data_IF_525441089471
#
_entry.id   IF_525441089471
#
_cell.length_a   1.000
_cell.length_b   1.000
_cell.length_c   1.000
_cell.angle_alpha   90.00
_cell.angle_beta   90.00
_cell.angle_gamma   90.00
#
_symmetry.space_group_name_H-M   'P 1'
#
loop_
_entity.id
_entity.type
_entity.pdbx_description
1 polymer ?
#
# COMPACT_ATOMS: atom_id res chain seq x y z
N UNK A 1 -0.87 -5.00 -18.53
CA UNK A 1 -1.82 -5.97 -18.53
C UNK A 1 -2.00 -7.43 -18.52
N UNK A 2 -0.82 -7.48 -17.97
CA UNK A 2 -0.32 -9.22 -17.77
C UNK A 2 -0.87 -9.82 -16.22
N UNK A 3 -2.00 -9.07 -15.36
CA UNK A 3 -2.12 -9.06 -14.08
C UNK A 3 -2.98 -10.51 -14.31
N UNK A 4 -2.47 -11.51 -13.55
CA UNK A 4 -3.78 -12.63 -13.06
C UNK A 4 -4.14 -12.51 -11.71
N UNK A 5 -5.53 -11.74 -11.37
CA UNK A 5 -6.87 -11.69 -10.49
C UNK A 5 -6.61 -12.72 -10.03
N UNK A 6 -6.51 -14.25 -10.05
CA UNK A 6 -6.41 -15.21 -10.00
C UNK A 6 -5.53 -15.43 -8.82
N UNK A 7 -3.99 -15.34 -9.05
CA UNK A 7 -2.71 -15.42 -8.17
C UNK A 7 -3.14 -14.78 -7.05
N UNK A 8 -2.48 -15.25 -6.18
CA UNK A 8 -2.44 -14.83 -4.58
C UNK A 8 -0.95 -14.03 -4.63
N UNK A 9 -0.41 -13.99 -5.36
CA UNK A 9 1.02 -13.93 -6.05
C UNK A 9 0.92 -12.66 -6.90
N UNK A 10 2.05 -11.51 -7.07
CA UNK A 10 2.20 -10.60 -7.80
C UNK A 10 3.31 -10.29 -8.02
N UNK A 11 4.03 -10.21 -9.20
CA UNK A 11 5.20 -9.75 -9.61
C UNK A 11 5.45 -8.25 -9.90
N UNK A 12 5.84 -7.04 -9.23
CA UNK A 12 5.72 -6.17 -8.95
C UNK A 12 7.38 -5.48 -9.31
N UNK A 13 7.36 -4.12 -10.11
CA UNK A 13 8.77 -3.49 -10.63
C UNK A 13 9.18 -2.34 -9.37
N UNK A 14 9.69 -2.62 -9.10
CA UNK A 14 10.09 -1.47 -8.00
C UNK A 14 10.76 -0.34 -8.24
N UNK A 15 11.26 0.57 -7.44
CA UNK A 15 12.45 1.59 -7.92
C UNK A 15 13.71 0.94 -8.42
N UNK A 16 14.30 1.11 -8.83
CA UNK A 16 15.89 0.77 -9.72
C UNK A 16 15.45 -0.27 -10.65
N UNK A 17 14.19 -1.21 -11.35
CA UNK A 17 13.71 -1.92 -12.30
C UNK A 17 14.19 -3.56 -11.36
N UNK A 18 14.44 -3.45 -10.08
CA UNK A 18 14.00 -4.93 -9.13
C UNK A 18 12.35 -5.53 -9.39
N UNK A 19 12.52 -6.46 -9.55
CA UNK A 19 11.06 -7.30 -9.46
C UNK A 19 10.87 -7.43 -7.95
N UNK A 20 9.95 -7.92 -7.21
CA UNK A 20 9.36 -8.53 -5.84
C UNK A 20 8.05 -9.80 -6.28
N UNK A 21 7.93 -10.07 -5.74
CA UNK A 21 7.10 -10.81 -5.26
C UNK A 21 5.99 -10.28 -4.12
N UNK A 22 4.70 -9.58 -4.90
CA UNK A 22 3.61 -9.15 -3.42
C UNK A 22 2.71 -10.36 -2.73
N UNK A 23 2.51 -10.53 -1.86
CA UNK A 23 1.12 -11.74 -1.68
C UNK A 23 -0.23 -10.76 -1.58
N UNK A 24 -1.57 -10.58 -2.22
CA UNK A 24 -2.54 -10.28 -1.83
C UNK A 24 -3.47 -11.10 -1.13
N UNK A 25 -4.25 -10.55 -0.09
CA UNK A 25 -5.25 -11.29 -0.19
C UNK A 25 -6.64 -11.78 -0.66
N UNK A 26 -7.05 -12.49 0.00
CA UNK A 26 -8.67 -13.00 -0.69
C UNK A 26 -9.59 -11.78 -1.26
N UNK A 27 -9.51 -10.71 0.38
CA UNK A 27 -10.70 -9.23 -0.17
C UNK A 27 -10.10 -8.57 -1.32
N UNK A 28 -8.87 -8.80 -1.22
CA UNK A 28 -8.10 -7.76 -2.34
C UNK A 28 -8.01 -7.92 -3.29
N UNK A 29 -8.06 -9.60 -3.73
CA UNK A 29 -7.95 -9.69 -5.45
C UNK A 29 -9.18 -10.10 -5.89
N UNK A 30 -11.05 -10.24 -4.78
CA UNK A 30 -11.74 -10.13 -5.17
C UNK A 30 -12.20 -8.18 -5.29
N UNK A 31 -11.79 -7.27 -4.70
CA UNK A 31 -11.84 -6.38 -4.78
C UNK A 31 -11.44 -5.50 -6.31
N UNK A 32 -10.10 -6.16 -6.19
CA UNK A 32 -9.16 -6.01 -7.64
C UNK A 32 -10.05 -6.48 -8.80
N UNK A 33 -10.40 -7.57 -9.02
CA UNK A 33 -11.44 -8.22 -9.51
C UNK A 33 -12.70 -7.61 -10.18
N UNK A 34 -13.44 -7.16 -9.27
CA UNK A 34 -14.43 -6.16 -9.08
C UNK A 34 -14.09 -4.76 -9.96
N UNK A 35 -13.22 -3.90 -9.88
CA UNK A 35 -12.36 -3.13 -10.10
C UNK A 35 -12.29 -3.26 -11.72
N UNK A 36 -11.48 -4.62 -11.94
CA UNK A 36 -11.03 -4.67 -13.19
C UNK A 36 -12.79 -4.99 -14.01
N UNK A 37 -13.12 -5.64 -13.83
CA UNK A 37 -14.35 -5.85 -14.52
C UNK A 37 -15.23 -4.65 -14.88
N UNK A 38 -15.02 -4.10 -13.78
CA UNK A 38 -15.84 -2.24 -14.32
C UNK A 38 -15.20 -1.48 -14.81
N UNK A 39 -13.75 -1.93 -15.18
CA UNK A 39 -12.95 -0.83 -16.28
C UNK A 39 -13.26 -0.79 -17.71
N UNK A 40 -14.07 0.26 -18.07
CA UNK A 40 -13.81 0.34 -19.95
C UNK A 40 -12.96 0.93 -20.49
N UNK A 41 -12.17 0.91 -19.84
CA UNK A 41 -10.71 1.94 -20.68
C UNK A 41 -9.89 0.94 -21.28
N UNK A 42 -8.55 1.43 -21.92
CA UNK A 42 -7.49 0.96 -23.01
C UNK A 42 -6.24 1.49 -22.25
N UNK A 43 -6.43 1.97 -20.60
CA UNK A 43 -4.99 2.32 -19.98
C UNK A 43 -4.25 1.34 -19.56
N UNK A 44 -2.94 1.60 -20.31
CA UNK A 44 -1.89 0.12 -19.79
C UNK A 44 -1.82 0.02 -17.76
N UNK A 45 -1.93 1.68 -17.47
CA UNK A 45 -1.55 1.36 -15.94
C UNK A 45 -2.87 0.53 -15.51
N UNK A 46 -2.27 0.06 -14.22
CA UNK A 46 -3.32 -1.42 -13.53
C UNK A 46 -4.81 -0.32 -12.57
N UNK A 47 -3.84 1.01 -12.26
CA UNK A 47 -5.28 1.95 -11.44
C UNK A 47 -5.21 3.35 -12.07
N UNK A 48 -6.11 3.51 -12.96
CA UNK A 48 -6.76 4.44 -13.83
C UNK A 48 -7.63 5.69 -12.53
N UNK A 49 -6.81 7.22 -13.40
CA UNK A 49 -8.04 8.07 -13.38
C UNK A 49 -9.44 8.28 -13.56
N UNK A 50 -10.39 7.61 -13.34
CA UNK A 50 -11.86 7.97 -13.98
C UNK A 50 -11.54 10.10 -13.81
N UNK A 51 -12.19 10.65 -14.60
CA UNK A 51 -12.44 12.21 -14.74
C UNK A 51 -12.46 12.87 -13.18
N UNK A 52 -12.23 13.78 -12.55
CA UNK A 52 -12.48 14.20 -11.14
C UNK A 52 -13.65 14.22 -10.97
N UNK A 53 -14.17 12.99 -10.45
CA UNK A 53 -15.26 12.89 -9.47
C UNK A 53 -14.95 14.00 -8.15
N UNK A 54 -15.73 15.18 -8.27
CA UNK A 54 -15.47 16.25 -7.21
C UNK A 54 -15.95 15.61 -5.66
N UNK A 55 -14.53 14.94 -5.60
CA UNK A 55 -13.80 14.58 -4.17
C UNK A 55 -13.57 16.53 -3.44
N UNK A 56 -14.90 16.82 -2.80
CA UNK A 56 -14.49 18.22 -2.23
C UNK A 56 -13.81 19.35 -2.27
N UNK A 57 -14.51 19.94 -3.79
CA UNK A 57 -13.37 20.85 -4.06
C UNK A 57 -12.97 22.15 -3.00
N UNK A 58 -11.53 21.37 -2.19
CA UNK A 58 -10.62 23.08 -1.74
C UNK A 58 -10.78 24.03 -2.31
N UNK A 59 -11.86 25.12 -2.16
CA UNK A 59 -11.88 26.23 -2.69
C UNK A 59 -10.14 26.72 -2.94
N UNK A 60 -9.24 26.56 -3.78
CA UNK A 60 -7.84 26.80 -4.01
C UNK A 60 -7.91 27.08 -5.61
N UNK A 61 -8.30 26.99 -6.54
CA UNK A 61 -8.41 26.93 -7.97
C UNK A 61 -7.04 27.67 -8.16
N UNK A 62 -5.56 27.21 -7.77
CA UNK A 62 -4.62 28.35 -8.75
C UNK A 62 -5.30 27.29 -9.95
N UNK A 63 -5.21 28.55 -11.17
CA UNK A 63 -4.92 28.51 -12.49
C UNK A 63 -4.49 27.69 -13.13
N UNK A 64 -4.68 26.50 -13.48
CA UNK A 64 -3.90 25.60 -14.29
C UNK A 64 -4.61 25.70 -15.40
N UNK A 65 -3.68 26.04 -16.41
CA UNK A 65 -3.69 26.69 -17.82
C UNK A 65 -4.45 25.17 -18.77
N UNK A 66 -5.85 25.74 -18.86
CA UNK A 66 -7.39 24.61 -19.27
C UNK A 66 -6.66 23.90 -21.17
N UNK A 67 -5.77 24.46 -21.37
CA UNK A 67 -5.08 23.88 -22.57
C UNK A 67 -4.51 22.21 -22.52
N UNK A 68 -3.30 21.88 -21.34
CA UNK A 68 -2.76 21.29 -20.61
C UNK A 68 -3.73 19.53 -20.49
N UNK A 69 -5.23 19.87 -20.59
CA UNK A 69 -5.98 18.86 -20.72
C UNK A 69 -7.17 18.24 -21.26
N UNK A 70 -7.02 18.88 -22.74
CA UNK A 70 -7.70 18.37 -23.77
C UNK A 70 -7.03 17.08 -24.37
N UNK A 71 -7.73 16.12 -23.87
CA UNK A 71 -7.75 14.43 -24.11
C UNK A 71 -7.03 13.52 -23.36
N UNK A 72 -7.59 13.29 -22.46
CA UNK A 72 -7.07 12.51 -21.56
C UNK A 72 -8.20 12.55 -20.51
N UNK A 73 -9.16 11.61 -21.02
CA UNK A 73 -10.42 10.93 -19.72
C UNK A 73 -9.83 9.85 -19.02
N UNK A 74 -8.71 9.55 -19.32
CA UNK A 74 -8.30 8.47 -18.14
C UNK A 74 -6.47 8.86 -18.23
N UNK A 75 -6.34 8.37 -17.27
CA UNK A 75 -4.78 8.59 -17.27
C UNK A 75 -4.70 7.24 -15.60
N UNK A 76 -3.28 7.02 -15.86
CA UNK A 76 -2.68 6.64 -14.66
C UNK A 76 -2.78 7.35 -13.30
N UNK A 77 -3.15 6.64 -12.09
CA UNK A 77 -3.01 7.46 -10.90
C UNK A 77 -1.69 8.14 -10.22
N UNK A 78 -1.15 9.18 -10.23
CA UNK A 78 -0.25 9.53 -9.42
C UNK A 78 -0.18 9.10 -8.42
N UNK A 79 1.09 9.38 -7.33
CA UNK A 79 1.38 9.12 -6.47
C UNK A 79 0.58 9.94 -5.12
N UNK A 80 0.06 11.44 -5.43
CA UNK A 80 -0.50 12.18 -4.69
C UNK A 80 -1.99 12.15 -5.00
N UNK A 81 -2.82 11.04 -5.68
CA UNK A 81 -3.63 10.68 -6.08
C UNK A 81 -4.10 9.67 -5.29
N UNK A 82 -3.52 8.70 -5.16
CA UNK A 82 -3.28 7.48 -4.03
C UNK A 82 -3.19 8.27 -2.45
N UNK A 83 -2.00 8.75 -2.06
CA UNK A 83 -2.23 9.60 -0.87
C UNK A 83 -3.49 10.00 -0.60
N UNK A 84 -4.47 10.76 -1.17
CA UNK A 84 -5.75 11.66 -0.94
C UNK A 84 -7.10 10.67 -1.08
N UNK A 85 -6.53 9.31 -1.83
CA UNK A 85 -7.59 8.40 -1.64
C UNK A 85 -7.08 7.99 -0.18
N UNK A 86 -6.07 7.36 -0.12
CA UNK A 86 -5.97 6.60 1.53
C UNK A 86 -6.29 7.92 2.43
N UNK A 87 -6.04 9.06 2.79
CA UNK A 87 -6.65 10.13 2.83
C UNK A 87 -7.80 10.19 3.55
N UNK A 88 -8.45 10.22 2.49
CA UNK A 88 -10.08 10.16 2.44
C UNK A 88 -10.87 9.27 3.12
N UNK A 89 -10.55 7.86 2.73
CA UNK A 89 -11.06 6.73 3.45
C UNK A 89 -10.63 6.58 4.71
N UNK A 90 -9.38 7.33 5.33
CA UNK A 90 -9.09 6.96 6.81
C UNK A 90 -9.66 7.77 7.66
N UNK A 91 -10.14 9.22 7.16
CA UNK A 91 -11.37 10.17 7.47
C UNK A 91 -12.51 9.68 7.66
N UNK A 92 -13.59 8.95 6.71
CA UNK A 92 -14.19 8.56 6.33
C UNK A 92 -14.50 7.24 7.35
N UNK A 93 -13.57 6.78 7.92
CA UNK A 93 -13.60 5.92 8.74
C UNK A 93 -13.22 5.79 9.90
N UNK A 94 -13.20 7.33 10.48
CA UNK A 94 -13.20 7.88 11.64
C UNK A 94 -11.96 8.22 12.22
N UNK A 95 -10.68 7.93 11.46
CA UNK A 95 -9.06 7.43 12.13
C UNK A 95 -8.88 9.57 11.81
N UNK A 96 -8.75 9.89 13.33
CA UNK A 96 -8.64 11.13 13.12
C UNK A 96 -6.37 11.67 13.26
N UNK A 97 -6.04 10.58 12.67
CA UNK A 97 -4.17 10.34 12.86
C UNK A 97 -4.30 10.64 11.38
N UNK A 98 -3.22 11.25 10.73
CA UNK A 98 -2.86 11.08 9.77
C UNK A 98 -2.38 10.10 9.31
N UNK A 99 -3.15 9.56 8.32
CA UNK A 99 -2.68 8.60 7.63
C UNK A 99 -1.81 8.56 6.13
N UNK A 100 -0.88 7.69 5.94
CA UNK A 100 -0.36 7.91 4.31
C UNK A 100 -0.27 6.51 4.14
N UNK A 101 -0.04 6.28 2.85
CA UNK A 101 0.61 4.78 2.42
C UNK A 101 1.88 4.45 2.94
N UNK A 102 2.64 5.41 3.75
CA UNK A 102 4.07 4.86 4.46
C UNK A 102 3.67 4.36 6.26
N UNK A 103 2.38 4.98 6.40
CA UNK A 103 1.62 4.82 7.87
C UNK A 103 1.26 3.18 7.66
N UNK A 104 0.70 2.94 6.53
CA UNK A 104 0.16 1.70 5.98
C UNK A 104 1.03 0.54 6.11
N UNK A 105 2.21 1.07 5.53
CA UNK A 105 3.25 0.04 5.60
C UNK A 105 3.70 -0.37 6.61
N UNK A 106 3.96 0.86 7.45
CA UNK A 106 4.66 0.98 8.94
C UNK A 106 3.83 -0.24 9.65
N UNK A 107 2.55 0.12 9.45
CA UNK A 107 1.41 -0.96 10.15
C UNK A 107 1.80 -2.52 10.12
N UNK A 108 1.83 -2.67 8.56
CA UNK A 108 2.06 -3.85 8.31
C UNK A 108 3.02 -4.48 8.73
N UNK A 109 4.46 -3.76 8.48
CA UNK A 109 5.63 -4.16 9.48
C UNK A 109 5.45 -4.52 10.63
N UNK A 110 4.87 -3.91 11.52
CA UNK A 110 4.44 -4.21 12.65
C UNK A 110 4.08 -4.79 13.13
N UNK A 111 2.75 -5.30 12.27
CA UNK A 111 1.82 -6.29 12.61
C UNK A 111 2.51 -7.47 12.43
N UNK A 112 3.41 -7.74 11.26
CA UNK A 112 4.16 -9.26 11.10
C UNK A 112 4.89 -9.33 12.04
N UNK A 113 5.81 -8.79 12.56
CA UNK A 113 6.75 -8.45 13.60
C UNK A 113 6.10 -9.13 14.73
N UNK A 114 5.14 -8.35 15.72
CA UNK A 114 4.31 -8.31 16.32
C UNK A 114 3.59 -9.90 16.48
N UNK A 115 3.49 -10.38 15.38
CA UNK A 115 3.03 -11.72 15.59
C UNK A 115 4.06 -12.91 15.26
N UNK A 116 5.76 -12.68 15.13
CA UNK A 116 6.44 -13.73 15.33
C UNK A 116 7.37 -13.35 13.92
N UNK A 117 6.82 -12.83 12.67
CA UNK A 117 7.79 -12.73 11.92
C UNK A 117 9.36 -12.37 11.90
N UNK A 118 9.73 -13.54 11.67
CA UNK A 118 11.27 -13.03 11.69
C UNK A 118 11.30 -11.51 10.61
N UNK A 119 12.79 -10.36 11.23
CA UNK A 119 12.91 -9.34 10.50
C UNK A 119 13.12 -9.11 8.96
N UNK A 120 14.01 -10.61 8.58
CA UNK A 120 14.60 -10.60 6.99
C UNK A 120 13.46 -10.87 6.30
N UNK A 121 12.15 -11.96 7.19
CA UNK A 121 11.17 -11.98 5.93
C UNK A 121 10.18 -10.65 5.84
N UNK A 122 10.25 -10.17 7.08
CA UNK A 122 9.45 -8.56 6.88
C UNK A 122 10.59 -7.56 5.98
N UNK A 123 11.94 -7.62 6.34
CA UNK A 123 12.82 -6.82 5.27
C UNK A 123 12.22 -7.28 3.56
N UNK A 124 12.22 -9.04 3.51
CA UNK A 124 12.00 -8.91 2.07
C UNK A 124 10.85 -8.53 1.58
N UNK A 125 9.74 -8.99 1.99
CA UNK A 125 8.40 -8.78 1.87
C UNK A 125 8.32 -7.02 1.73
N UNK A 126 8.72 -6.37 2.69
CA UNK A 126 8.93 -4.47 2.50
C UNK A 126 10.26 -3.96 1.16
N UNK A 127 10.53 -5.19 0.61
CA UNK A 127 11.71 -4.57 -0.21
C UNK A 127 12.83 -3.62 0.27
N UNK A 128 13.22 -3.76 1.47
CA UNK A 128 14.14 -2.96 1.57
C UNK A 128 15.46 -3.64 1.20
N UNK A 129 16.20 -2.56 0.65
CA UNK A 129 17.62 -3.06 0.08
C UNK A 129 18.47 -2.91 1.28
N UNK A 130 18.45 -2.45 2.67
CA UNK A 130 19.23 -2.27 3.68
C UNK A 130 18.26 -3.07 5.18
N UNK A 131 18.94 -3.99 5.93
CA UNK A 131 18.53 -4.12 7.09
C UNK A 131 18.41 -2.79 8.21
N UNK A 132 18.76 -1.76 7.92
CA UNK A 132 19.04 -0.85 8.65
C UNK A 132 17.16 -0.16 9.12
N UNK A 133 17.25 0.01 7.48
CA UNK A 133 15.55 0.17 7.19
C UNK A 133 14.24 -0.15 7.77
N UNK A 134 14.76 -1.94 8.38
CA UNK A 134 13.81 -2.77 8.98
C UNK A 134 13.99 -2.71 10.12
N UNK A 135 15.39 -2.26 11.06
CA UNK A 135 15.71 -2.12 12.35
C UNK A 135 14.83 -1.17 13.03
N UNK A 136 14.03 -0.53 12.15
CA UNK A 136 13.25 0.46 12.80
C UNK A 136 12.26 0.01 13.68
N UNK A 137 11.64 -1.31 13.42
CA UNK A 137 10.86 -1.63 13.86
C UNK A 137 11.07 -2.83 15.32
N UNK A 138 12.75 -3.04 16.05
CA UNK A 138 13.32 -4.21 16.78
C UNK A 138 12.64 -3.75 18.02
N UNK A 139 11.83 -2.52 18.22
CA UNK A 139 11.57 -2.45 19.53
C UNK A 139 9.94 -3.31 19.61
N UNK A 140 9.37 -3.47 18.61
CA UNK A 140 8.06 -4.56 18.75
C UNK A 140 8.66 -6.20 18.80
N UNK A 141 10.30 -6.43 18.29
CA UNK A 141 10.42 -7.68 18.58
C UNK A 141 11.01 -8.01 20.19
N UNK A 142 11.28 -7.18 21.11
CA UNK A 142 11.47 -7.04 22.34
C UNK A 142 10.24 -7.65 23.14
N UNK A 143 9.25 -6.93 22.53
CA UNK A 143 8.10 -7.01 23.50
C UNK A 143 7.84 -8.87 23.16
N UNK A 144 7.84 -9.41 22.12
CA UNK A 144 7.80 -10.43 21.65
C UNK A 144 9.14 -11.10 22.22
N UNK A 145 10.50 -11.37 22.42
CA UNK A 145 11.78 -11.78 23.14
C UNK A 145 10.84 -11.82 24.42
N UNK A 146 10.48 -11.12 24.90
CA UNK A 146 10.32 -11.17 26.73
C UNK A 146 9.18 -11.93 26.88
N UNK A 147 7.91 -12.47 26.01
CA UNK A 147 7.45 -13.11 25.97
C UNK A 147 7.78 -14.91 26.15
N UNK A 148 8.78 -14.61 24.41
CA UNK A 148 9.68 -15.92 24.65
C UNK A 148 9.87 -16.47 25.88
N UNK A 149 10.86 -15.41 26.25
CA UNK A 149 11.52 -15.64 27.68
C UNK A 149 10.38 -16.16 28.49
N UNK A 150 9.87 -15.56 29.10
CA UNK A 150 8.38 -15.96 30.01
C UNK A 150 7.95 -17.19 29.85
N UNK A 151 7.68 -17.57 28.67
CA UNK A 151 7.43 -18.71 28.13
C UNK A 151 7.92 -20.06 28.27
N UNK A 152 9.57 -19.89 28.27
CA UNK A 152 10.02 -21.16 27.73
C UNK A 152 11.13 -20.73 28.64
N UNK A 153 11.79 -19.92 29.52
CA UNK A 153 12.61 -19.86 30.60
C UNK A 153 11.97 -19.73 32.26
N UNK A 154 10.77 -19.23 32.49
CA UNK A 154 9.87 -19.70 33.63
C UNK A 154 9.30 -20.39 34.41
N UNK A 155 9.65 -22.11 33.42
CA UNK A 155 8.76 -23.33 33.97
C UNK A 155 9.94 -23.73 35.00
N UNK A 156 10.42 -23.74 36.22
CA UNK A 156 10.28 -24.34 36.95
C UNK A 156 9.47 -24.78 38.14
#
# INVERSE_FOLDING_TARGET
RNLNANSEELSVRGKGGKIRVVFISERARNALKQYLDARKDMEEGLFVSVEPVELGSSKNKSKKDPKKYKGKEYGSLDRRSVERIVKFYATKAGIAKKVTPHVIRHCFATDLLGNGADIRSVQALLGHSSIITTQIYTHVTDKHLRDIHRKFHGKK
#
